data_IF_753415130191
#
_entry.id   IF_753415130191
#
_cell.length_a   1.000
_cell.length_b   1.000
_cell.length_c   1.000
_cell.angle_alpha   90.00
_cell.angle_beta   90.00
_cell.angle_gamma   90.00
#
_symmetry.space_group_name_H-M   'P 1'
#
loop_
_entity.id
_entity.type
_entity.pdbx_description
1 polymer ?
#
# COMPACT_ATOMS: atom_id res chain seq x y z
N UNK A 1 7.83 20.95 -7.49
CA UNK A 1 7.91 19.52 -6.87
C UNK A 1 6.73 18.78 -7.58
N UNK A 2 6.52 17.86 -8.77
CA UNK A 2 5.76 17.48 -8.95
C UNK A 2 4.86 16.05 -8.89
N UNK A 3 3.92 16.38 -7.97
CA UNK A 3 2.85 15.69 -7.54
C UNK A 3 3.01 14.19 -8.38
N UNK A 4 3.94 13.23 -7.91
CA UNK A 4 3.55 12.00 -8.42
C UNK A 4 2.47 11.01 -8.95
N UNK A 5 1.78 11.39 -8.30
CA UNK A 5 0.06 10.98 -8.34
C UNK A 5 -1.08 11.57 -8.53
N UNK A 6 -0.99 12.16 -10.07
CA UNK A 6 -2.27 12.15 -10.52
C UNK A 6 -3.24 11.13 -10.13
N UNK A 7 -4.45 11.20 -9.04
CA UNK A 7 -5.01 10.20 -8.88
C UNK A 7 -5.66 9.11 -9.60
N UNK A 8 -4.81 7.99 -9.72
CA UNK A 8 -5.09 7.08 -10.47
C UNK A 8 -5.64 5.76 -9.79
N UNK A 9 -6.70 4.57 -10.44
CA UNK A 9 -7.22 3.86 -10.28
C UNK A 9 -6.38 2.79 -11.04
N UNK A 10 -6.05 1.74 -10.53
CA UNK A 10 -5.37 0.68 -11.10
C UNK A 10 -6.03 -0.61 -10.94
N UNK A 11 -6.79 -1.47 -11.35
CA UNK A 11 -7.31 -2.76 -11.14
C UNK A 11 -6.48 -3.31 -11.79
N UNK A 12 -6.02 -4.74 -11.18
CA UNK A 12 -5.45 -5.52 -11.21
C UNK A 12 -6.34 -7.27 -10.75
N UNK A 13 -5.73 -8.51 -11.68
CA UNK A 13 -6.37 -9.50 -11.26
C UNK A 13 -5.45 -10.60 -10.80
N UNK A 14 -5.76 -10.95 -9.69
CA UNK A 14 -4.31 -12.46 -9.06
C UNK A 14 -6.02 -13.97 -9.39
N UNK A 15 -4.66 -14.76 -9.04
CA UNK A 15 -5.36 -15.85 -9.39
C UNK A 15 -5.52 -16.60 -7.70
N UNK A 16 -4.36 -15.93 -7.24
CA UNK A 16 -4.52 -17.54 -5.08
C UNK A 16 -4.76 -15.98 -4.54
N UNK A 17 -5.13 -16.46 -3.15
CA UNK A 17 -4.94 -15.99 -2.01
C UNK A 17 -3.92 -15.41 -1.68
N UNK A 18 -4.19 -13.03 -1.89
CA UNK A 18 -3.60 -12.71 -1.49
C UNK A 18 -3.65 -11.52 -0.77
N UNK A 19 -2.08 -11.49 0.55
CA UNK A 19 -1.98 -10.64 1.39
C UNK A 19 -1.98 -9.25 0.92
N UNK A 20 -2.33 -8.16 1.67
CA UNK A 20 -1.86 -6.79 1.72
C UNK A 20 -0.18 -6.46 1.19
N UNK A 21 0.29 -7.68 2.02
CA UNK A 21 1.56 -7.18 1.91
C UNK A 21 2.17 -7.94 0.59
N UNK A 22 1.61 -8.89 -0.25
CA UNK A 22 2.05 -9.45 -1.35
C UNK A 22 1.40 -8.80 -2.45
N UNK A 23 0.27 -8.25 -2.60
CA UNK A 23 -0.30 -6.54 -3.43
C UNK A 23 1.06 -5.55 -3.19
N UNK A 24 1.57 -5.14 -2.08
CA UNK A 24 2.48 -4.24 -2.15
C UNK A 24 4.02 -4.82 -2.48
N UNK A 25 4.52 -5.74 -2.53
CA UNK A 25 5.51 -6.61 -3.20
C UNK A 25 5.30 -6.51 -4.35
N UNK A 26 4.09 -6.96 -5.06
CA UNK A 26 4.14 -6.37 -6.56
C UNK A 26 4.00 -5.37 -7.21
N UNK A 27 3.35 -4.21 -6.48
CA UNK A 27 3.57 -3.07 -7.00
C UNK A 27 4.66 -2.26 -7.12
N UNK A 28 5.97 -2.93 -5.80
CA UNK A 28 7.18 -2.45 -5.67
C UNK A 28 8.17 -3.17 -7.08
N UNK A 29 7.60 -4.69 -7.50
CA UNK A 29 8.47 -5.39 -8.10
C UNK A 29 7.76 -4.78 -9.95
N UNK A 30 6.76 -3.79 -9.49
CA UNK A 30 6.14 -3.14 -11.57
C UNK A 30 7.06 -2.11 -11.66
N UNK A 31 6.87 -1.15 -10.38
CA UNK A 31 7.77 0.03 -10.06
C UNK A 31 8.41 0.15 -8.96
N UNK A 32 9.19 0.16 -8.54
CA UNK A 32 10.59 -0.24 -7.53
C UNK A 32 10.21 1.52 -6.86
N UNK A 33 10.12 2.69 -7.41
CA UNK A 33 10.19 3.62 -6.70
C UNK A 33 8.85 4.08 -6.17
N UNK A 34 7.89 3.41 -6.19
CA UNK A 34 6.91 3.04 -5.09
C UNK A 34 6.85 2.72 -3.67
N UNK A 35 8.27 2.43 -3.86
CA UNK A 35 8.78 1.59 -2.32
C UNK A 35 8.55 2.64 -1.25
N UNK A 36 9.27 3.84 -1.43
CA UNK A 36 9.84 4.83 -0.32
C UNK A 36 8.34 5.28 -0.28
N UNK A 37 7.79 5.57 -0.89
CA UNK A 37 6.34 5.72 -1.03
C UNK A 37 5.43 5.20 0.39
N UNK A 38 5.23 3.28 0.02
CA UNK A 38 4.51 3.13 1.25
C UNK A 38 5.49 2.72 2.60
N UNK A 39 6.62 2.39 2.70
CA UNK A 39 7.55 1.34 3.10
C UNK A 39 9.11 2.99 3.23
N UNK A 40 8.63 3.09 4.56
CA UNK A 40 10.50 3.67 4.75
C UNK A 40 10.66 2.88 5.57
N UNK A 41 12.40 3.17 5.42
CA UNK A 41 13.41 2.35 6.90
C UNK A 41 13.61 3.29 7.45
N UNK A 42 13.95 3.47 8.52
CA UNK A 42 14.82 4.24 9.53
C UNK A 42 15.17 3.88 10.53
N UNK A 43 16.39 3.84 11.11
CA UNK A 43 16.74 3.04 12.37
C UNK A 43 16.75 1.56 12.31
N UNK A 44 16.68 0.76 10.79
CA UNK A 44 16.86 -0.37 10.81
C UNK A 44 15.50 -0.99 10.98
N UNK A 45 14.28 0.17 11.67
CA UNK A 45 13.34 -0.51 11.34
C UNK A 45 12.12 -0.05 10.14
N UNK A 46 11.25 -0.89 9.57
CA UNK A 46 10.52 -0.88 8.24
C UNK A 46 9.38 -0.31 8.86
N UNK A 47 8.77 1.14 8.59
CA UNK A 47 8.08 1.74 9.31
C UNK A 47 6.99 2.41 7.71
N UNK A 48 5.36 1.94 7.83
CA UNK A 48 4.29 2.12 6.50
C UNK A 48 4.45 3.71 6.52
N UNK A 49 5.04 4.59 5.47
CA UNK A 49 5.01 5.77 5.45
C UNK A 49 3.27 5.77 4.54
N UNK A 50 2.79 5.39 4.76
CA UNK A 50 1.34 5.27 4.04
C UNK A 50 0.13 4.98 4.88
N UNK A 51 -1.53 5.52 4.84
CA UNK A 51 -2.16 5.12 5.63
C UNK A 51 -2.68 3.91 4.78
N UNK A 52 -3.24 2.93 4.85
CA UNK A 52 -3.59 1.48 3.94
C UNK A 52 -4.77 1.47 4.72
N UNK A 53 -5.67 1.29 4.11
CA UNK A 53 -7.32 1.09 3.67
C UNK A 53 -8.31 0.08 2.86
N UNK A 54 -8.51 -0.73 3.39
CA UNK A 54 -9.54 -1.71 2.66
C UNK A 54 -11.07 -1.49 3.05
N UNK A 55 -11.70 -0.82 1.91
CA UNK A 55 -12.84 -0.61 1.92
C UNK A 55 -13.19 0.37 2.35
N UNK A 56 -12.38 1.44 2.92
CA UNK A 56 -12.37 2.84 3.96
C UNK A 56 -12.21 2.38 5.29
N UNK A 57 -11.65 0.94 5.75
CA UNK A 57 -11.14 0.62 6.84
C UNK A 57 -9.97 0.30 6.56
N UNK A 58 -8.87 0.99 7.70
CA UNK A 58 -7.63 0.64 8.15
C UNK A 58 -7.06 -0.48 8.77
N UNK A 59 -5.83 -0.56 8.02
CA UNK A 59 -6.15 -2.25 8.08
C UNK A 59 -5.24 -2.83 9.58
N UNK A 60 -4.62 -1.81 10.23
CA UNK A 60 -3.98 -2.05 12.14
C UNK A 60 -5.13 -2.41 12.39
N UNK A 61 -6.40 -2.22 12.30
CA UNK A 61 -7.99 -2.38 12.95
C UNK A 61 -8.42 -3.90 12.39
N UNK A 62 -7.72 -4.35 11.64
CA UNK A 62 -7.97 -5.47 10.94
C UNK A 62 -6.99 -6.60 11.20
N UNK A 63 -6.28 -7.11 10.32
CA UNK A 63 -5.11 -8.23 10.42
C UNK A 63 -3.57 -7.52 10.14
N UNK A 64 -3.69 -6.13 9.72
CA UNK A 64 -2.54 -5.72 9.21
C UNK A 64 -1.63 -5.90 7.67
N UNK A 65 -0.76 -5.84 7.50
CA UNK A 65 -0.11 -6.55 6.34
C UNK A 65 -0.70 -7.79 6.16
N UNK A 66 -1.10 -8.61 6.60
CA UNK A 66 -1.46 -10.25 6.64
C UNK A 66 -3.22 -10.13 6.31
N UNK A 67 -3.86 -9.03 6.13
CA UNK A 67 -5.21 -8.97 5.93
C UNK A 67 -5.25 -9.24 4.53
N UNK A 68 -5.90 -10.61 4.77
CA UNK A 68 -6.09 -11.26 3.05
C UNK A 68 -7.46 -10.21 2.27
N UNK A 69 -7.17 -10.39 0.86
CA UNK A 69 -8.30 -9.55 0.14
C UNK A 69 -9.08 -10.47 -0.97
N UNK A 70 -9.89 -9.82 -0.98
CA UNK A 70 -11.20 -10.60 -1.21
C UNK A 70 -11.39 -9.80 -2.97
N UNK A 71 -12.52 -10.12 -3.55
CA UNK A 71 -12.69 -9.95 -4.87
C UNK A 71 -13.66 -8.85 -4.92
N UNK A 72 -13.29 -7.31 -5.51
CA UNK A 72 -13.66 -5.97 -5.46
C UNK A 72 -13.14 -5.34 -4.38
N UNK A 73 -12.79 -6.12 -3.31
CA UNK A 73 -12.06 -5.21 -2.02
C UNK A 73 -11.66 -3.37 -2.88
N UNK A 74 -11.57 -2.63 -2.66
CA UNK A 74 -10.84 -1.14 -2.57
C UNK A 74 -9.79 -1.24 -1.57
N UNK A 75 -8.83 -1.12 -2.14
CA UNK A 75 -7.53 -0.37 -1.19
C UNK A 75 -7.03 0.91 -1.88
N UNK A 76 -7.07 1.88 -0.90
CA UNK A 76 -6.60 3.07 -1.09
C UNK A 76 -5.17 3.35 -0.36
N UNK A 77 -4.10 3.37 -0.39
CA UNK A 77 -2.84 4.44 -0.01
C UNK A 77 -2.86 6.06 0.02
N UNK A 78 -2.85 6.05 1.35
CA UNK A 78 -2.66 7.75 1.71
C UNK A 78 -1.32 8.12 2.31
N UNK A 79 -0.66 8.43 1.24
CA UNK A 79 1.17 8.78 1.82
C UNK A 79 0.54 9.75 2.58
N UNK A 80 1.59 9.78 4.11
CA UNK A 80 1.75 10.32 4.86
C UNK A 80 3.05 11.07 4.54
N UNK A 81 2.92 12.30 4.04
CA UNK A 81 3.64 13.53 4.14
C UNK A 81 3.90 14.51 5.34
N UNK A 82 5.61 14.17 6.22
CA UNK A 82 5.80 14.96 7.02
C UNK A 82 6.23 16.07 6.15
N UNK A 83 4.87 17.05 6.77
CA UNK A 83 5.19 18.53 5.75
C UNK A 83 6.42 19.20 7.27
N UNK A 84 7.14 19.77 6.20
CA UNK A 84 7.57 20.98 7.15
C UNK A 84 7.97 22.20 6.18
#
# INVERSE_FOLDING_TARGET
>A
MRNFFEKGIITFNYENETSIKDLINLIININPRIKDIIISSQNNEFHLNSLILINGVEISVLNGLETKLSDKDEITFIPIIHGG
#
